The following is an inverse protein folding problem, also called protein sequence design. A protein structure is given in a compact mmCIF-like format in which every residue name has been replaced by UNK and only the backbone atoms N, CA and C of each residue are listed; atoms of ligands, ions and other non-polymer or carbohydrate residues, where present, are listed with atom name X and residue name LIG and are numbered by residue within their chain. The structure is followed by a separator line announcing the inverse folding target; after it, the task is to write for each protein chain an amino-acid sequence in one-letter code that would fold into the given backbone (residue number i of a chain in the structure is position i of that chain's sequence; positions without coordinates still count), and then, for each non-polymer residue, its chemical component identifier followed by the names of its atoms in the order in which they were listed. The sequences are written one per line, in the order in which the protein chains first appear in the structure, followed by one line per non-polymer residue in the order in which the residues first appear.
data_IF_143200056666
#
_entry.id   IF_143200056666
#
_cell.length_a   1.000
_cell.length_b   1.000
_cell.length_c   1.000
_cell.angle_alpha   90.00
_cell.angle_beta   90.00
_cell.angle_gamma   90.00
#
_symmetry.space_group_name_H-M   'P 1'
#
loop_
_entity.id
_entity.type
_entity.pdbx_description
1 polymer ?
#
# COMPACT_ATOMS: atom_id res chain seq x y z
N UNK A 1 1.06 -9.85 14.09
CA UNK A 1 1.28 -8.69 13.25
C UNK A 1 2.25 -8.68 12.78
N UNK A 2 2.39 -7.66 11.31
CA UNK A 2 3.61 -7.72 10.66
C UNK A 2 4.85 -6.83 11.36
N UNK A 3 4.37 -6.08 12.16
CA UNK A 3 5.83 -5.36 13.04
C UNK A 3 6.47 -6.29 13.69
N UNK A 4 5.40 -7.49 14.36
CA UNK A 4 6.27 -8.99 15.19
C UNK A 4 7.18 -9.31 14.49
N UNK A 5 6.73 -9.83 13.06
CA UNK A 5 7.18 -10.50 11.82
C UNK A 5 8.48 -9.57 11.33
N UNK A 6 9.01 -8.35 11.81
CA UNK A 6 10.46 -7.77 11.19
C UNK A 6 9.69 -6.32 9.89
N UNK A 7 8.68 -6.88 9.94
CA UNK A 7 8.01 -5.71 8.99
C UNK A 7 7.58 -4.08 9.54
N UNK A 8 8.39 -3.21 8.18
CA UNK A 8 8.35 -1.53 8.74
C UNK A 8 6.85 -1.24 8.48
N UNK A 9 6.00 -0.84 9.83
CA UNK A 9 4.98 -0.31 9.36
C UNK A 9 5.05 0.96 10.33
N UNK A 10 4.30 2.17 9.21
CA UNK A 10 3.72 3.57 9.32
C UNK A 10 2.47 4.12 9.66
N UNK A 11 2.31 4.95 10.55
CA UNK A 11 0.72 4.77 10.59
C UNK A 11 0.66 6.80 10.25
N UNK A 12 -0.11 7.18 9.50
CA UNK A 12 -0.20 8.85 8.99
C UNK A 12 -1.91 9.42 9.66
N UNK A 13 -1.67 10.08 9.87
CA UNK A 13 -2.87 11.14 9.79
C UNK A 13 -3.07 12.71 9.34
N UNK A 14 -2.14 12.46 8.30
CA UNK A 14 -1.81 13.94 7.47
C UNK A 14 -2.60 14.10 6.43
N UNK A 15 -3.53 13.07 6.00
CA UNK A 15 -4.59 13.40 5.37
C UNK A 15 -6.27 12.67 5.89
N UNK A 16 -7.06 13.23 5.76
CA UNK A 16 -8.87 12.55 6.18
C UNK A 16 -8.60 11.60 5.92
N UNK A 17 -8.47 11.12 4.60
CA UNK A 17 -8.38 9.76 4.01
C UNK A 17 -7.48 9.17 3.34
N UNK A 18 -6.60 8.42 3.63
CA UNK A 18 -5.38 7.78 3.11
C UNK A 18 -5.83 6.51 2.70
N UNK A 19 -6.74 6.52 1.07
CA UNK A 19 -7.52 5.89 0.55
C UNK A 19 -6.55 5.06 -0.90
N UNK A 20 -5.32 5.06 -0.89
CA UNK A 20 -4.56 4.58 -2.04
C UNK A 20 -4.54 2.66 -1.26
N UNK A 21 -4.27 2.23 -2.41
CA UNK A 21 -4.65 0.54 -2.71
C UNK A 21 -3.07 0.47 -3.98
N UNK A 22 -2.47 0.48 -3.13
CA UNK A 22 -1.35 0.18 -3.73
C UNK A 22 -0.04 -1.23 -3.33
N UNK A 23 -0.06 -1.88 -4.41
CA UNK A 23 1.54 -2.95 -4.07
C UNK A 23 2.56 -2.88 -4.83
N UNK A 24 3.74 -2.48 -4.58
CA UNK A 24 4.54 -2.38 -5.34
C UNK A 24 5.89 -3.63 -4.66
N UNK A 25 5.98 -4.34 -5.89
CA UNK A 25 6.89 -5.53 -5.89
C UNK A 25 8.46 -5.27 -6.87
N UNK A 26 9.34 -5.59 -6.08
CA UNK A 26 10.76 -5.31 -6.85
C UNK A 26 10.74 -4.08 -7.61
N UNK A 27 10.07 -3.24 -7.14
CA UNK A 27 10.37 -1.72 -7.71
C UNK A 27 9.77 -1.90 -9.26
N UNK A 28 9.06 -2.80 -9.59
CA UNK A 28 8.71 -3.15 -10.88
C UNK A 28 7.76 -3.62 -11.14
N UNK A 29 7.02 -4.07 -10.36
CA UNK A 29 5.40 -4.40 -10.25
C UNK A 29 4.61 -3.75 -9.75
N UNK A 30 3.36 -3.23 -10.24
CA UNK A 30 2.41 -2.44 -9.29
C UNK A 30 1.18 -3.29 -9.83
N UNK A 31 0.59 -3.71 -8.18
CA UNK A 31 -1.32 -4.09 -7.90
C UNK A 31 -1.67 -2.49 -7.48
N UNK A 32 -2.75 -2.07 -8.17
CA UNK A 32 -3.46 -1.00 -7.86
C UNK A 32 -4.97 -1.04 -8.26
N UNK A 33 -6.02 -0.28 -7.83
CA UNK A 33 -7.19 -0.28 -7.72
C UNK A 33 -8.18 -0.10 -7.11
N UNK A 34 -9.24 -0.34 -6.60
CA UNK A 34 -10.32 -0.22 -6.02
C UNK A 34 -10.56 -1.54 -4.83
N UNK A 35 -9.81 -2.55 -4.95
CA UNK A 35 -9.97 -3.50 -4.03
C UNK A 35 -8.98 -3.49 -2.65
N UNK A 36 -9.75 -3.36 -1.65
CA UNK A 36 -9.27 -3.69 -0.42
C UNK A 36 -8.70 -4.83 0.28
N UNK A 37 -7.85 -4.57 1.15
CA UNK A 37 -7.71 -6.17 1.26
C UNK A 37 -8.24 -6.65 2.54
N UNK A 38 -9.37 -7.04 2.20
CA UNK A 38 -10.65 -7.59 3.01
C UNK A 38 -11.43 -8.65 2.87
N UNK A 39 -12.16 -9.15 3.42
CA UNK A 39 -12.84 -10.18 2.88
C UNK A 39 -14.04 -10.18 2.71
N UNK A 40 -14.75 -8.62 2.71
CA UNK A 40 -16.06 -7.82 2.23
C UNK A 40 -15.85 -7.59 0.70
N UNK A 41 -14.34 -6.89 0.65
CA UNK A 41 -13.83 -6.48 -0.74
C UNK A 41 -13.76 -7.98 -1.75
N UNK A 42 -12.99 -9.16 -1.00
CA UNK A 42 -12.93 -10.10 -1.58
C UNK A 42 -14.12 -10.55 -2.23
N UNK A 43 -15.40 -10.66 -1.52
CA UNK A 43 -16.59 -11.66 -1.20
C UNK A 43 -17.86 -11.43 -2.01
N UNK A 44 -18.20 -9.80 -1.19
CA UNK A 44 -19.13 -9.22 -1.12
C UNK A 44 -19.07 -8.05 -1.84
N UNK A 45 -18.07 -7.07 -2.25
CA UNK A 45 -17.86 -5.88 -3.17
C UNK A 45 -17.67 -6.02 -4.80
N UNK A 46 -18.13 -5.71 -5.47
CA UNK A 46 -18.07 -5.42 -7.25
C UNK A 46 -16.56 -4.43 -7.29
N UNK A 47 -15.40 -5.07 -7.36
CA UNK A 47 -13.82 -4.34 -6.98
C UNK A 47 -13.28 -4.66 -8.51
N UNK A 48 -12.40 -3.50 -8.73
CA UNK A 48 -11.37 -3.90 -9.63
C UNK A 48 -9.64 -3.48 -9.39
N UNK A 49 -9.19 -4.56 -9.92
CA UNK A 49 -7.57 -4.52 -9.78
C UNK A 49 -6.66 -4.29 -10.85
N UNK A 50 -5.89 -3.82 -10.77
CA UNK A 50 -5.01 -3.83 -12.05
C UNK A 50 -3.52 -3.84 -11.70
N UNK A 51 -2.35 -5.00 -12.64
CA UNK A 51 -1.06 -5.38 -12.47
C UNK A 51 -0.41 -4.92 -13.40
N UNK A 52 0.67 -4.47 -13.45
CA UNK A 52 1.78 -4.11 -13.94
C UNK A 52 2.96 -4.69 -14.21
N UNK A 53 3.04 -5.14 -14.91
CA UNK A 53 3.95 -6.02 -14.52
C UNK A 53 5.64 -5.66 -15.27
N UNK A 54 6.42 -6.14 -14.49
CA UNK A 54 7.60 -5.39 -14.96
C UNK A 54 8.02 -4.21 -15.97
N UNK A 55 7.26 -3.11 -14.91
CA UNK A 55 7.21 -2.05 -15.48
C UNK A 55 7.99 -0.94 -14.79
N UNK A 56 9.36 -1.19 -14.46
CA UNK A 56 9.82 -0.13 -13.47
C UNK A 56 9.62 1.50 -13.55
N UNK A 57 9.73 1.98 -14.52
CA UNK A 57 9.06 3.12 -14.53
C UNK A 57 7.83 3.53 -14.73
N UNK A 58 6.67 3.09 -14.75
CA UNK A 58 5.40 3.08 -14.02
C UNK A 58 5.38 2.79 -12.21
N UNK A 59 6.37 1.89 -11.52
CA UNK A 59 6.89 1.69 -10.69
C UNK A 59 7.32 2.66 -9.68
N UNK A 60 8.34 3.43 -10.38
CA UNK A 60 9.24 4.39 -9.99
C UNK A 60 7.80 5.39 -9.47
N UNK A 61 6.93 5.93 -10.53
CA UNK A 61 6.16 7.17 -10.24
C UNK A 61 5.29 6.45 -9.09
N UNK A 62 4.93 5.46 -8.62
CA UNK A 62 4.07 5.01 -7.14
C UNK A 62 4.91 4.57 -6.54
N UNK A 63 6.09 4.48 -6.63
CA UNK A 63 7.42 4.64 -5.53
C UNK A 63 7.80 5.82 -4.75
N UNK A 64 7.87 7.20 -5.99
CA UNK A 64 7.78 8.31 -5.10
C UNK A 64 6.38 8.58 -4.46
N UNK A 65 5.32 8.43 -4.81
CA UNK A 65 3.97 9.01 -4.25
C UNK A 65 4.12 7.64 -2.82
N UNK A 66 4.21 6.71 -2.92
CA UNK A 66 4.70 5.94 -1.75
C UNK A 66 5.51 6.43 -0.76
N UNK A 67 6.56 6.80 -1.02
CA UNK A 67 7.61 7.77 -0.25
C UNK A 67 7.08 8.83 0.57
N UNK A 68 6.65 9.83 -0.46
CA UNK A 68 5.58 11.31 -0.29
C UNK A 68 4.80 10.82 1.30
N UNK A 69 3.91 9.81 1.25
CA UNK A 69 2.83 9.26 1.96
C UNK A 69 3.99 8.78 3.56
N UNK A 70 4.96 7.95 3.21
CA UNK A 70 5.54 7.43 4.44
C UNK A 70 5.91 8.55 5.04
N UNK A 71 6.72 9.57 4.76
CA UNK A 71 7.14 10.57 5.07
C UNK A 71 6.22 11.14 6.06
N UNK A 72 5.05 11.44 5.72
CA UNK A 72 4.29 12.03 6.81
C UNK A 72 3.73 10.95 7.97
N UNK A 73 4.30 10.12 7.63
CA UNK A 73 4.02 8.91 8.94
C UNK A 73 4.71 8.82 10.22
N UNK A 74 4.33 8.27 11.24
CA UNK A 74 5.56 7.76 12.64
C UNK A 74 5.42 6.14 12.72
N UNK A 75 6.44 5.57 13.17
CA UNK A 75 6.95 4.34 13.41
C UNK A 75 5.34 3.76 14.09
N UNK A 76 5.42 2.78 13.80
CA UNK A 76 3.82 1.88 14.88
C UNK A 76 5.29 0.84 15.46
N UNK A 77 4.92 1.22 16.60
CA UNK A 77 5.56 -0.10 17.34
C UNK A 77 4.90 -1.06 18.39
N UNK A 78 5.05 -2.29 18.21
CA UNK A 78 4.21 -3.60 18.62
C UNK A 78 4.00 -3.35 20.00
N UNK A 79 3.58 -3.46 20.95
CA UNK A 79 3.16 -3.26 22.92
C UNK A 79 3.18 -4.81 23.25
N UNK A 80 3.60 -5.77 22.17
CA UNK A 80 3.20 -7.25 22.91
C UNK A 80 5.01 -7.97 23.13
#
# INVERSE_FOLDING_TARGET
MLVNAGVKVRLTDAYKIHHDKVIIIDRSTVETGSFNFTKAAEYSNSENALVLNDMPQVASVYLEHWQSRWETGRDWKSTY
#
